data_IF_341135584096
#
_entry.id   IF_341135584096
#
_cell.length_a   1.000
_cell.length_b   1.000
_cell.length_c   1.000
_cell.angle_alpha   90.00
_cell.angle_beta   90.00
_cell.angle_gamma   90.00
#
_symmetry.space_group_name_H-M   'P 1'
#
loop_
_entity.id
_entity.type
_entity.pdbx_description
1 polymer ?
#
# COMPACT_ATOMS: atom_id res chain seq x y z
N UNK A 1 8.32 31.15 -15.94
CA UNK A 1 9.64 30.20 -15.34
C UNK A 1 9.66 31.28 -13.68
N UNK A 2 9.95 32.16 -13.31
CA UNK A 2 9.86 32.58 -12.13
C UNK A 2 8.45 32.07 -10.70
N UNK A 3 7.56 31.63 -11.33
CA UNK A 3 6.14 31.46 -10.71
C UNK A 3 6.74 30.03 -10.82
N UNK A 4 6.86 29.12 -11.44
CA UNK A 4 6.91 27.68 -10.98
C UNK A 4 8.09 27.09 -9.75
N UNK A 5 9.44 27.91 -9.87
CA UNK A 5 10.13 27.72 -8.52
C UNK A 5 9.85 28.32 -7.40
N UNK A 6 9.10 28.95 -7.83
CA UNK A 6 8.36 29.62 -6.12
C UNK A 6 7.47 28.15 -5.26
N UNK A 7 6.42 28.38 -6.64
CA UNK A 7 5.58 26.53 -5.91
C UNK A 7 6.19 25.90 -5.47
N UNK A 8 7.37 25.33 -6.51
CA UNK A 8 8.19 24.09 -6.12
C UNK A 8 8.96 24.89 -4.29
N UNK A 9 9.75 25.19 -4.07
CA UNK A 9 9.57 25.81 -2.57
C UNK A 9 9.32 25.86 -1.43
N UNK A 10 7.74 26.32 -2.13
CA UNK A 10 6.16 26.41 -0.67
C UNK A 10 6.05 25.19 -0.81
N UNK A 11 5.94 24.34 -1.35
CA UNK A 11 5.91 22.61 -1.25
C UNK A 11 6.85 21.95 -0.40
N UNK A 12 7.70 22.42 -1.14
CA UNK A 12 8.93 21.76 -0.23
C UNK A 12 9.07 22.24 1.16
N UNK A 13 8.27 24.09 1.10
CA UNK A 13 8.91 24.06 2.88
C UNK A 13 7.49 23.64 3.28
N UNK A 14 6.73 23.25 2.88
CA UNK A 14 4.53 22.42 3.61
C UNK A 14 5.67 20.90 4.24
N UNK A 15 6.19 20.33 2.98
CA UNK A 15 6.70 19.09 3.63
C UNK A 15 7.50 19.12 4.63
N UNK A 16 8.58 20.00 4.23
CA UNK A 16 9.32 19.55 6.16
C UNK A 16 8.61 20.28 7.32
N UNK A 17 7.68 21.72 6.87
CA UNK A 17 6.52 21.56 8.39
C UNK A 17 5.74 20.60 8.75
N UNK A 18 4.94 19.69 7.62
CA UNK A 18 4.45 18.37 7.76
C UNK A 18 5.32 17.08 8.52
N UNK A 19 6.48 17.26 8.54
CA UNK A 19 7.34 16.30 8.90
C UNK A 19 7.60 16.70 10.54
N UNK A 20 7.92 18.31 10.65
CA UNK A 20 7.90 18.25 12.38
C UNK A 20 7.03 18.30 13.02
N UNK A 21 5.46 18.66 12.37
CA UNK A 21 4.20 18.09 13.03
C UNK A 21 4.19 17.28 13.41
N UNK A 22 4.45 16.08 12.40
CA UNK A 22 4.71 14.53 12.78
C UNK A 22 5.10 14.38 13.95
N UNK A 23 6.85 14.60 14.20
CA UNK A 23 7.51 14.50 14.96
C UNK A 23 7.03 15.42 16.40
N UNK A 24 6.71 15.91 15.99
CA UNK A 24 5.93 16.62 17.50
C UNK A 24 5.24 16.10 18.31
N UNK A 25 3.60 15.79 17.57
CA UNK A 25 2.94 14.88 17.74
C UNK A 25 2.94 13.53 18.30
N UNK A 26 3.34 12.75 17.42
CA UNK A 26 4.20 11.04 17.68
C UNK A 26 5.66 11.14 18.08
N UNK A 27 5.49 10.69 19.75
CA UNK A 27 6.89 10.59 20.14
C UNK A 27 7.61 9.14 19.76
N UNK A 28 7.09 8.61 18.76
CA UNK A 28 7.69 7.55 18.34
C UNK A 28 8.16 8.03 16.77
N UNK A 29 8.23 8.80 16.14
CA UNK A 29 7.94 9.23 15.00
C UNK A 29 9.51 10.20 15.00
N UNK A 30 10.66 9.62 14.23
CA UNK A 30 11.77 9.77 14.07
C UNK A 30 11.82 11.18 12.54
N UNK A 31 12.13 11.90 12.77
CA UNK A 31 12.21 13.68 12.03
C UNK A 31 12.97 13.14 10.97
N UNK A 32 14.70 12.86 11.27
CA UNK A 32 15.35 12.26 10.17
C UNK A 32 15.45 11.06 9.41
N UNK A 33 14.76 10.51 10.25
CA UNK A 33 14.73 9.31 8.81
C UNK A 33 13.08 9.72 7.95
N UNK A 34 11.83 10.89 8.17
CA UNK A 34 11.29 11.58 7.61
C UNK A 34 11.47 12.27 6.37
N UNK A 35 12.63 12.98 7.01
CA UNK A 35 13.63 14.32 6.00
C UNK A 35 14.37 12.97 5.50
N UNK A 36 14.70 11.93 5.32
CA UNK A 36 15.77 11.62 4.36
C UNK A 36 14.70 10.45 3.14
N UNK A 37 13.32 10.42 4.04
CA UNK A 37 12.25 9.37 3.13
C UNK A 37 12.19 10.73 2.08
N UNK A 38 11.86 12.03 2.69
CA UNK A 38 11.57 12.81 1.85
C UNK A 38 12.26 13.05 0.76
N UNK A 39 13.70 13.21 0.85
CA UNK A 39 15.02 13.52 0.37
C UNK A 39 15.30 12.61 -1.24
N UNK A 40 14.79 10.91 -0.12
CA UNK A 40 14.90 9.91 -1.54
C UNK A 40 13.56 10.17 -2.25
N UNK A 41 12.23 10.42 -1.76
CA UNK A 41 11.29 10.77 -2.41
C UNK A 41 10.92 11.71 -3.59
N UNK A 42 11.79 13.17 -3.17
CA UNK A 42 12.35 13.86 -4.06
C UNK A 42 13.10 13.72 -5.59
N UNK A 43 14.54 12.72 -4.81
CA UNK A 43 15.63 12.35 -5.63
C UNK A 43 14.50 11.43 -7.08
N UNK A 44 13.78 10.48 -6.45
CA UNK A 44 13.08 9.75 -7.46
C UNK A 44 11.85 10.22 -8.52
N UNK A 45 11.34 11.76 -7.95
CA UNK A 45 10.51 12.23 -8.30
C UNK A 45 11.37 13.23 -9.45
N UNK A 46 12.43 13.23 -9.72
CA UNK A 46 13.47 14.20 -10.56
C UNK A 46 13.77 12.85 -11.49
N UNK A 47 14.25 11.73 -10.77
CA UNK A 47 14.31 10.25 -11.99
C UNK A 47 13.15 9.92 -12.49
N UNK A 48 11.52 10.37 -12.37
CA UNK A 48 10.32 9.78 -12.90
C UNK A 48 10.08 11.26 -13.82
N UNK A 49 10.39 12.47 -13.95
CA UNK A 49 10.52 13.72 -14.35
C UNK A 49 11.90 13.16 -15.90
N UNK A 50 12.82 13.37 -15.67
CA UNK A 50 14.06 12.40 -16.50
C UNK A 50 13.34 11.96 -17.18
N UNK A 51 12.56 10.82 -16.78
CA UNK A 51 12.14 9.58 -17.79
C UNK A 51 10.82 9.57 -18.53
N UNK A 52 10.36 10.86 -17.87
CA UNK A 52 8.72 11.41 -19.11
C UNK A 52 9.11 12.27 -19.74
N UNK A 53 10.74 12.81 -19.57
CA UNK A 53 10.94 13.18 -21.02
C UNK A 53 11.11 13.14 -21.94
N UNK A 54 11.77 11.32 -22.07
CA UNK A 54 12.25 10.64 -23.72
C UNK A 54 10.63 9.50 -23.50
N UNK A 55 9.71 9.67 -22.53
CA UNK A 55 8.77 8.17 -22.59
C UNK A 55 7.19 9.19 -22.86
N UNK A 56 6.64 8.43 -23.40
CA UNK A 56 5.39 8.74 -22.93
C UNK A 56 4.20 8.58 -21.76
N UNK A 57 4.10 9.61 -21.16
CA UNK A 57 3.27 9.53 -19.73
C UNK A 57 1.96 9.98 -19.90
N UNK A 58 1.01 9.65 -19.13
CA UNK A 58 -0.42 9.69 -18.82
C UNK A 58 -0.43 11.59 -18.27
N UNK A 59 0.75 11.60 -17.54
CA UNK A 59 0.86 12.83 -16.69
C UNK A 59 0.85 13.91 -17.79
N UNK A 60 1.81 14.07 -18.92
CA UNK A 60 1.91 15.28 -20.26
C UNK A 60 -0.01 15.43 -20.22
N UNK A 61 -0.43 14.27 -20.49
CA UNK A 61 -1.84 13.94 -21.41
C UNK A 61 -2.95 14.83 -20.44
N UNK A 62 -2.72 15.07 -19.02
CA UNK A 62 -3.86 15.05 -17.76
C UNK A 62 -3.53 16.94 -17.53
N UNK A 63 -2.18 17.02 -17.70
CA UNK A 63 -1.95 18.31 -17.91
C UNK A 63 -2.52 19.30 -18.95
N UNK A 64 -1.91 18.35 -20.01
CA UNK A 64 -2.96 19.35 -21.90
C UNK A 64 -4.12 19.41 -21.89
N UNK A 65 -4.68 17.74 -21.67
CA UNK A 65 -6.16 18.22 -21.44
C UNK A 65 -6.95 19.18 -20.37
N UNK A 66 -6.20 19.48 -18.90
CA UNK A 66 -6.89 20.73 -18.16
C UNK A 66 -6.16 21.89 -18.88
N UNK A 67 -5.03 21.91 -19.02
CA UNK A 67 -4.81 23.55 -20.03
C UNK A 67 -5.88 24.03 -20.94
N UNK A 68 -6.25 22.61 -22.02
CA UNK A 68 -6.87 22.92 -22.92
C UNK A 68 -8.64 22.86 -22.89
N UNK A 69 -9.05 22.77 -22.01
CA UNK A 69 -10.43 22.76 -21.38
C UNK A 69 -11.17 21.41 -22.07
N UNK A 70 -10.21 20.66 -22.42
CA UNK A 70 -10.63 19.42 -22.93
C UNK A 70 -11.74 18.62 -22.80
N UNK A 71 -12.85 18.72 -21.32
CA UNK A 71 -13.93 18.71 -21.21
C UNK A 71 -14.83 19.07 -20.69
N UNK A 72 -14.52 20.62 -21.18
CA UNK A 72 -15.45 21.58 -20.43
C UNK A 72 -14.82 23.46 -20.18
N UNK A 73 -14.91 24.24 -19.73
CA UNK A 73 -14.40 25.37 -19.16
C UNK A 73 -14.98 25.78 -18.26
N UNK A 74 -15.72 24.23 -17.66
CA UNK A 74 -15.64 24.59 -15.76
C UNK A 74 -15.09 23.81 -15.25
N UNK A 75 -14.66 23.88 -13.72
CA UNK A 75 -13.80 23.16 -12.91
C UNK A 75 -14.64 21.89 -12.61
N UNK A 76 -15.90 21.47 -12.63
CA UNK A 76 -16.90 20.35 -12.44
C UNK A 76 -16.93 19.62 -13.94
N UNK A 77 -16.53 20.14 -14.98
CA UNK A 77 -16.95 19.32 -16.10
C UNK A 77 -15.65 18.33 -16.05
N UNK A 78 -14.60 18.52 -15.40
CA UNK A 78 -13.57 17.39 -15.20
C UNK A 78 -13.69 16.40 -13.83
N UNK A 79 -15.05 16.66 -13.34
CA UNK A 79 -15.30 15.62 -12.32
C UNK A 79 -16.01 14.18 -12.34
N UNK A 80 -15.37 13.22 -12.00
CA UNK A 80 -15.66 11.78 -12.32
C UNK A 80 -14.70 11.22 -11.50
N UNK A 81 -14.59 9.66 -11.91
CA UNK A 81 -13.63 8.85 -11.62
C UNK A 81 -12.69 8.42 -12.13
N UNK A 82 -11.28 7.98 -11.99
CA UNK A 82 -10.37 7.69 -12.65
C UNK A 82 -9.64 8.55 -13.76
N UNK A 83 -9.50 8.63 -14.52
CA UNK A 83 -8.75 9.23 -15.30
C UNK A 83 -9.12 10.83 -15.00
N UNK A 84 -10.59 11.30 -15.09
CA UNK A 84 -11.25 12.37 -14.62
C UNK A 84 -11.22 13.46 -13.55
N UNK A 85 -11.27 12.29 -12.56
CA UNK A 85 -10.47 12.97 -11.01
C UNK A 85 -8.89 13.56 -11.11
N UNK A 86 -8.14 12.95 -11.32
CA UNK A 86 -7.13 13.29 -11.74
C UNK A 86 -6.76 14.37 -12.15
N UNK A 87 -7.79 14.98 -13.35
CA UNK A 87 -7.75 16.18 -13.65
C UNK A 87 -8.46 16.97 -12.97
N UNK A 88 -9.72 16.43 -12.55
CA UNK A 88 -10.18 17.34 -11.63
C UNK A 88 -9.23 18.07 -10.47
N UNK A 89 -8.51 16.93 -9.77
CA UNK A 89 -7.96 17.46 -8.46
C UNK A 89 -6.56 18.30 -9.38
N UNK A 90 -6.29 18.24 -9.89
CA UNK A 90 -5.51 19.25 -10.73
C UNK A 90 -5.66 20.34 -11.30
N UNK A 91 -6.98 20.45 -12.12
CA UNK A 91 -7.64 21.81 -12.77
C UNK A 91 -7.30 22.71 -11.78
N UNK A 92 -7.33 23.31 -10.15
CA UNK A 92 -7.26 24.50 -9.44
C UNK A 92 -6.33 25.12 -9.61
N UNK A 93 -4.90 23.58 -9.60
CA UNK A 93 -3.82 24.34 -9.38
C UNK A 93 -3.64 24.72 -11.03
N UNK A 94 -3.85 24.23 -12.18
CA UNK A 94 -3.30 24.49 -13.43
C UNK A 94 -3.63 25.61 -14.02
N UNK A 95 -5.66 25.78 -13.76
CA UNK A 95 -6.10 26.86 -14.65
C UNK A 95 -6.33 28.03 -13.68
N UNK A 96 -6.49 27.96 -12.08
CA UNK A 96 -6.83 29.11 -10.99
C UNK A 96 -5.38 29.51 -10.68
N UNK A 97 -4.28 28.78 -10.43
CA UNK A 97 -3.37 28.85 -9.72
C UNK A 97 -2.09 29.22 -10.84
N UNK A 98 -2.41 28.81 -12.05
CA UNK A 98 -1.45 29.25 -13.54
C UNK A 98 -0.16 27.72 -12.89
N UNK A 99 -0.35 26.86 -12.28
CA UNK A 99 0.93 25.96 -12.21
C UNK A 99 1.59 25.74 -13.09
N UNK A 100 3.09 25.65 -13.18
CA UNK A 100 3.90 25.08 -14.56
C UNK A 100 3.63 23.53 -14.43
N UNK A 101 3.69 22.80 -15.28
CA UNK A 101 4.16 21.20 -15.62
C UNK A 101 4.33 20.61 -14.28
N UNK A 102 5.88 21.64 -14.21
CA UNK A 102 6.70 20.59 -13.23
C UNK A 102 6.25 21.09 -11.62
N UNK A 103 5.49 22.28 -11.30
CA UNK A 103 5.03 22.77 -10.06
C UNK A 103 3.94 21.31 -9.91
N UNK A 104 2.85 21.06 -10.45
CA UNK A 104 1.83 20.44 -10.27
C UNK A 104 2.71 18.83 -10.15
N UNK A 105 3.40 18.48 -11.00
CA UNK A 105 4.39 17.38 -10.85
C UNK A 105 4.85 17.23 -9.42
N UNK A 106 5.61 18.08 -8.86
CA UNK A 106 6.25 17.87 -7.44
C UNK A 106 4.76 18.15 -6.48
N UNK A 107 4.05 19.12 -6.81
CA UNK A 107 2.66 18.92 -5.98
C UNK A 107 1.65 17.35 -5.75
N UNK A 108 2.05 16.79 -7.05
CA UNK A 108 1.87 15.00 -6.73
C UNK A 108 2.54 14.48 -5.86
N UNK A 109 3.81 14.44 -6.17
CA UNK A 109 5.08 13.90 -5.58
C UNK A 109 4.78 14.21 -3.86
N UNK A 110 4.34 15.46 -3.77
CA UNK A 110 4.21 15.83 -2.04
C UNK A 110 2.69 14.72 -1.68
N UNK A 111 1.70 15.18 -2.38
CA UNK A 111 0.55 14.02 -1.98
C UNK A 111 0.80 12.79 -1.82
N UNK A 112 1.93 12.18 -3.01
CA UNK A 112 2.59 10.58 -2.47
C UNK A 112 3.17 10.32 -1.14
N UNK A 113 4.06 11.44 -1.35
CA UNK A 113 5.02 11.59 0.46
C UNK A 113 4.24 11.64 1.25
N UNK A 114 2.85 12.11 1.67
CA UNK A 114 1.94 12.57 2.82
C UNK A 114 1.37 10.85 3.07
N UNK A 115 1.58 10.09 1.43
CA UNK A 115 0.83 8.80 1.91
C UNK A 115 2.00 8.06 2.34
N UNK A 116 3.25 8.22 2.66
CA UNK A 116 4.10 7.59 2.90
C UNK A 116 4.32 7.95 4.66
N UNK A 117 4.07 9.14 4.79
CA UNK A 117 3.98 9.61 6.45
C UNK A 117 2.89 8.72 7.08
N UNK A 118 1.91 8.73 6.06
CA UNK A 118 0.17 7.92 7.16
C UNK A 118 0.76 6.28 7.24
N UNK A 119 1.27 5.76 6.18
CA UNK A 119 1.94 4.53 6.24
C UNK A 119 2.94 4.60 7.04
N UNK A 120 3.80 5.32 7.29
CA UNK A 120 4.79 5.19 8.25
C UNK A 120 4.37 5.47 10.06
N UNK A 121 3.87 6.01 9.87
CA UNK A 121 2.26 6.27 11.30
C UNK A 121 1.90 4.82 11.85
N UNK A 122 1.51 4.73 10.31
CA UNK A 122 0.71 3.18 10.59
C UNK A 122 1.59 1.72 11.11
N UNK A 123 2.39 1.89 10.63
CA UNK A 123 3.77 0.78 10.81
C UNK A 123 4.30 0.93 12.34
N UNK A 124 4.45 2.15 12.42
CA UNK A 124 5.16 2.47 14.47
C UNK A 124 4.09 2.29 15.23
N UNK A 125 2.94 2.76 14.93
CA UNK A 125 2.08 2.08 15.90
C UNK A 125 1.60 0.53 16.22
N UNK A 126 1.62 0.00 15.31
CA UNK A 126 1.80 -1.23 15.56
C UNK A 126 2.75 -2.32 15.57
N UNK A 127 4.15 -1.78 14.99
CA UNK A 127 4.96 -2.90 15.22
C UNK A 127 6.25 -1.81 16.50
N UNK A 128 6.67 -3.14 17.25
CA UNK A 128 7.24 -2.45 18.47
C UNK A 128 8.68 -2.76 18.14
N UNK A 129 9.09 -3.87 17.65
CA UNK A 129 10.50 -3.87 17.78
C UNK A 129 11.00 -3.73 16.65
N UNK A 130 12.22 -3.52 16.49
CA UNK A 130 13.46 -3.76 15.33
C UNK A 130 13.55 -4.70 14.75
N UNK A 131 13.21 -5.53 13.73
CA UNK A 131 13.32 -6.44 12.83
C UNK A 131 14.72 -6.25 11.90
N UNK A 132 15.82 -7.02 12.20
CA UNK A 132 16.79 -6.81 11.28
C UNK A 132 16.99 -8.51 9.72
N UNK A 133 17.22 -7.60 8.68
CA UNK A 133 17.05 -8.76 7.37
C UNK A 133 18.17 -8.29 7.06
N UNK A 134 19.33 -8.85 6.44
CA UNK A 134 20.17 -8.74 6.09
C UNK A 134 21.56 -8.08 6.79
N UNK A 135 21.56 -7.78 8.07
CA UNK A 135 21.56 -6.72 8.71
C UNK A 135 21.04 -5.31 8.79
N UNK A 136 20.21 -5.15 7.75
CA UNK A 136 19.48 -4.04 7.89
C UNK A 136 18.22 -3.84 8.54
N UNK A 137 17.57 -2.85 9.39
CA UNK A 137 16.53 -2.90 9.80
C UNK A 137 15.43 -2.85 8.23
N UNK A 138 14.49 -4.18 8.65
CA UNK A 138 13.32 -4.11 7.92
C UNK A 138 12.37 -3.11 7.59
N UNK A 139 12.36 -2.31 8.26
CA UNK A 139 11.14 -1.36 7.94
C UNK A 139 11.78 -0.50 7.08
N UNK A 140 13.35 -0.06 7.76
CA UNK A 140 13.56 1.37 6.78
C UNK A 140 14.03 0.54 5.45
N UNK A 141 14.12 -0.49 4.84
CA UNK A 141 14.38 -0.74 3.52
C UNK A 141 12.86 -1.19 2.92
N UNK A 142 11.89 -1.66 3.33
CA UNK A 142 10.30 -1.30 2.98
C UNK A 142 10.28 0.19 2.48
N UNK A 143 10.50 1.13 3.13
CA UNK A 143 10.15 2.04 3.16
C UNK A 143 11.26 3.31 2.23
N UNK A 144 12.46 2.46 1.85
CA UNK A 144 13.12 2.51 0.49
C UNK A 144 13.60 1.73 -0.07
N UNK A 145 12.44 1.13 -0.92
CA UNK A 145 11.98 0.56 -2.22
C UNK A 145 11.55 1.84 -3.44
N UNK A 146 12.79 1.79 -4.26
CA UNK A 146 12.32 2.67 -5.05
C UNK A 146 11.54 2.71 -5.95
N UNK A 147 10.77 1.53 -6.34
CA UNK A 147 9.62 1.50 -7.25
C UNK A 147 8.47 1.97 -6.82
N UNK A 148 8.50 1.61 -5.59
CA UNK A 148 6.99 2.52 -4.84
C UNK A 148 6.87 3.90 -4.94
N UNK A 149 8.48 4.90 -4.80
CA UNK A 149 8.69 6.10 -4.29
C UNK A 149 8.49 6.49 -6.21
N UNK A 150 8.82 5.94 -7.26
CA UNK A 150 8.98 6.23 -8.51
C UNK A 150 7.36 6.58 -9.13
N UNK A 151 6.51 5.36 -8.73
CA UNK A 151 5.47 5.25 -8.96
C UNK A 151 4.29 6.28 -8.55
N UNK A 152 4.83 6.92 -7.28
CA UNK A 152 3.99 7.45 -6.21
C UNK A 152 4.70 8.84 -6.33
N UNK A 153 5.43 9.64 -6.96
CA UNK A 153 5.98 10.80 -7.42
C UNK A 153 5.72 11.49 -8.42
N UNK A 154 4.67 11.03 -9.38
CA UNK A 154 4.04 11.95 -10.51
C UNK A 154 2.73 12.55 -10.28
N UNK A 155 2.43 13.49 -11.35
CA UNK A 155 0.82 13.71 -11.42
C UNK A 155 -0.20 13.01 -12.29
N UNK A 156 -0.27 11.76 -11.42
CA UNK A 156 -1.25 10.69 -12.27
C UNK A 156 -2.00 10.03 -10.86
N UNK A 157 -2.28 9.07 -11.10
CA UNK A 157 -3.32 8.50 -10.11
C UNK A 157 -2.80 7.44 -8.98
N UNK A 158 -1.63 7.50 -9.29
CA UNK A 158 -0.32 6.54 -8.37
C UNK A 158 0.01 7.46 -6.90
N UNK A 159 0.22 8.82 -6.92
CA UNK A 159 0.80 9.25 -6.00
C UNK A 159 -1.30 9.78 -4.97
N UNK A 160 -1.75 9.68 -6.03
CA UNK A 160 -3.36 10.32 -5.16
C UNK A 160 -4.25 9.19 -4.79
N UNK A 161 -3.89 7.74 -5.00
CA UNK A 161 -4.54 6.70 -4.60
C UNK A 161 -3.37 5.82 -3.57
N UNK A 162 -2.21 6.52 -3.74
CA UNK A 162 -1.05 6.24 -2.11
C UNK A 162 -1.68 6.68 -1.14
N UNK A 163 -1.86 7.92 -1.53
CA UNK A 163 -2.42 8.77 -0.60
C UNK A 163 -3.71 7.76 -0.12
N UNK A 164 -4.77 8.20 -0.64
CA UNK A 164 -5.90 7.46 -0.16
C UNK A 164 -5.83 6.09 0.59
N UNK A 165 -5.07 5.18 -0.08
CA UNK A 165 -4.74 4.15 0.69
C UNK A 165 -3.98 4.33 2.10
N UNK A 166 -2.97 4.95 2.52
CA UNK A 166 -2.33 5.32 3.32
C UNK A 166 -2.97 5.65 4.47
N UNK A 167 -4.18 6.91 4.03
CA UNK A 167 -4.63 7.56 4.81
C UNK A 167 -5.96 7.10 5.21
N UNK A 168 -6.52 5.27 4.85
CA UNK A 168 -7.39 4.77 5.13
C UNK A 168 -6.84 3.60 6.49
N UNK A 169 -5.73 3.39 5.69
CA UNK A 169 -4.99 2.55 6.79
C UNK A 169 -4.65 3.16 8.05
N UNK A 170 -3.96 4.29 8.12
CA UNK A 170 -3.96 4.98 9.14
C UNK A 170 -5.47 5.12 9.95
N UNK A 171 -6.39 5.51 9.42
CA UNK A 171 -7.92 5.85 10.20
C UNK A 171 -8.24 4.29 11.13
N UNK A 172 -8.34 3.11 9.99
CA UNK A 172 -8.15 1.36 10.59
C UNK A 172 -7.76 1.79 11.99
N UNK A 173 -6.38 1.90 12.23
CA UNK A 173 -5.63 1.67 13.38
C UNK A 173 -6.39 2.25 14.54
N UNK A 174 -6.91 3.56 13.93
CA UNK A 174 -7.85 3.95 15.61
C UNK A 174 -8.58 4.89 15.01
N UNK A 175 -10.08 3.56 14.60
CA UNK A 175 -11.04 4.00 13.79
C UNK A 175 -12.28 5.32 14.64
N UNK A 176 -12.04 5.11 16.00
CA UNK A 176 -12.57 5.95 16.63
C UNK A 176 -12.36 7.40 16.61
N UNK A 177 -10.90 8.05 16.52
CA UNK A 177 -10.46 8.91 16.82
C UNK A 177 -10.06 9.45 15.15
N UNK A 178 -10.21 8.68 13.91
CA UNK A 178 -9.78 9.21 12.75
C UNK A 178 -10.60 8.40 11.69
N UNK A 179 -11.99 8.39 12.22
CA UNK A 179 -13.07 8.66 10.73
C UNK A 179 -12.66 9.72 9.76
N UNK A 180 -12.83 11.03 9.61
CA UNK A 180 -12.45 11.66 9.05
C UNK A 180 -11.24 10.98 8.08
N UNK A 181 -10.32 10.59 8.43
CA UNK A 181 -9.36 10.05 7.99
C UNK A 181 -9.70 8.74 7.08
N UNK A 182 -10.22 7.85 7.34
CA UNK A 182 -11.45 6.33 6.59
C UNK A 182 -12.32 6.98 5.93
N UNK A 183 -12.96 8.55 6.17
CA UNK A 183 -14.04 8.73 5.00
C UNK A 183 -13.04 9.51 4.10
N UNK A 184 -11.65 10.28 4.38
CA UNK A 184 -11.62 11.31 3.09
C UNK A 184 -10.58 10.19 2.35
N UNK A 185 -9.70 9.13 3.33
CA UNK A 185 -9.10 8.30 2.60
C UNK A 185 -9.76 6.97 1.31
N UNK A 186 -11.25 6.38 2.34
CA UNK A 186 -12.23 6.28 1.19
C UNK A 186 -12.58 6.76 -0.24
N UNK A 187 -12.62 8.12 -0.04
CA UNK A 187 -13.36 8.64 -1.03
C UNK A 187 -12.25 9.03 -2.06
N UNK A 188 -11.13 9.24 -1.73
CA UNK A 188 -9.95 8.90 -2.63
C UNK A 188 -10.02 8.08 -3.11
N UNK A 189 -9.94 6.65 -2.53
CA UNK A 189 -9.85 5.35 -3.55
C UNK A 189 -10.57 5.20 -4.03
N UNK A 190 -11.92 5.82 -3.78
CA UNK A 190 -13.37 5.52 -4.67
C UNK A 190 -13.01 6.19 -6.22
N UNK A 191 -12.42 7.54 -5.92
CA UNK A 191 -12.91 8.41 -6.74
C UNK A 191 -11.42 8.30 -8.03
N UNK A 192 -10.25 7.35 -7.54
CA UNK A 192 -9.09 6.87 -8.21
C UNK A 192 -9.31 5.81 -8.91
N UNK A 193 -9.57 4.81 -7.99
CA UNK A 193 -10.58 3.18 -7.98
C UNK A 193 -11.34 2.88 -7.50
N UNK A 194 -12.72 3.03 -8.11
CA UNK A 194 -13.66 1.96 -7.54
C UNK A 194 -13.86 1.16 -6.50
N UNK A 195 -13.10 0.11 -7.63
CA UNK A 195 -13.18 -1.31 -7.72
C UNK A 195 -11.86 -1.79 -6.02
N UNK A 196 -10.93 -0.99 -5.96
CA UNK A 196 -9.91 -0.98 -5.18
C UNK A 196 -10.62 -0.63 -3.87
N UNK A 197 -11.96 0.31 -3.53
CA UNK A 197 -12.37 0.64 -2.55
C UNK A 197 -13.41 -0.46 -1.81
N UNK A 198 -14.10 -0.94 -3.00
CA UNK A 198 -15.16 -2.11 -2.97
C UNK A 198 -14.33 -2.78 -2.53
N UNK A 199 -13.23 -3.62 -2.63
CA UNK A 199 -12.28 -4.75 -2.24
C UNK A 199 -11.96 -4.27 -0.99
N UNK A 200 -11.07 -3.41 -0.73
CA UNK A 200 -10.80 -2.52 0.79
C UNK A 200 -11.63 -2.85 1.79
N UNK A 201 -12.81 -2.50 1.82
CA UNK A 201 -14.44 -2.47 2.22
C UNK A 201 -14.61 -3.65 3.00
N UNK A 202 -14.93 -4.82 1.60
CA UNK A 202 -15.41 -6.25 2.06
C UNK A 202 -13.72 -6.35 2.59
N UNK A 203 -12.78 -6.64 2.89
CA UNK A 203 -11.43 -7.32 3.57
C UNK A 203 -11.70 -6.76 4.58
N UNK A 204 -11.54 -5.01 4.85
CA UNK A 204 -12.22 -4.58 6.36
C UNK A 204 -13.04 -5.12 7.04
N UNK A 205 -13.68 -5.26 6.37
CA UNK A 205 -15.53 -5.80 6.90
C UNK A 205 -15.32 -7.48 7.63
N UNK A 206 -15.08 -8.30 6.35
CA UNK A 206 -14.08 -10.01 7.08
C UNK A 206 -13.16 -9.76 7.78
N UNK A 207 -12.26 -8.95 8.02
CA UNK A 207 -11.33 -8.59 9.22
C UNK A 207 -11.86 -7.90 10.57
N UNK A 208 -13.18 -7.36 10.47
CA UNK A 208 -13.88 -7.14 12.07
C UNK A 208 -14.93 -8.13 11.62
N UNK A 209 -15.20 -9.16 11.11
CA UNK A 209 -16.25 -10.42 11.37
C UNK A 209 -15.43 -11.67 12.70
N UNK A 210 -13.63 -11.50 11.53
CA UNK A 210 -13.22 -12.76 11.85
C UNK A 210 -12.00 -11.92 13.10
N UNK A 211 -11.87 -11.34 13.32
CA UNK A 211 -10.92 -10.68 14.23
C UNK A 211 -11.50 -10.68 16.05
N UNK A 212 -11.11 -11.37 17.07
CA UNK A 212 -11.64 -11.43 17.99
C UNK A 212 -10.69 -11.02 18.79
N UNK A 213 -9.77 -10.29 18.23
CA UNK A 213 -9.71 -9.27 19.47
C UNK A 213 -8.97 -7.86 19.17
N UNK A 214 -9.75 -7.07 20.13
CA UNK A 214 -9.66 -5.24 19.92
C UNK A 214 -10.64 -4.45 19.53
N UNK A 215 -11.87 -4.89 19.37
CA UNK A 215 -13.19 -4.34 19.20
C UNK A 215 -14.35 -4.28 19.26
N UNK A 216 -14.99 -3.63 20.00
CA UNK A 216 -16.76 -4.13 20.53
C UNK A 216 -17.98 -4.39 19.68
N UNK A 217 -18.70 -4.98 19.57
CA UNK A 217 -19.26 -5.69 18.80
C UNK A 217 -20.19 -4.62 18.11
N UNK A 218 -20.90 -3.69 18.72
CA UNK A 218 -21.14 -2.23 18.42
C UNK A 218 -20.43 -1.84 17.02
N UNK A 219 -19.33 -1.70 17.37
CA UNK A 219 -18.88 -0.95 16.28
C UNK A 219 -18.48 -1.74 14.98
N UNK A 220 -18.30 -2.69 15.05
CA UNK A 220 -18.18 -4.19 14.09
C UNK A 220 -19.38 -3.90 13.15
N UNK A 221 -20.57 -3.94 14.18
CA UNK A 221 -21.71 -3.71 13.43
C UNK A 221 -22.36 -2.43 12.69
N UNK A 222 -21.93 -1.44 12.85
CA UNK A 222 -21.64 -0.06 12.91
C UNK A 222 -20.85 -0.29 11.31
N UNK A 223 -19.82 -0.46 11.67
CA UNK A 223 -19.00 -0.79 10.61
C UNK A 223 -19.27 -1.49 9.18
N UNK A 224 -19.63 -2.68 9.58
CA UNK A 224 -20.64 -3.29 8.36
C UNK A 224 -21.69 -2.82 7.72
N UNK A 225 -22.75 -2.25 8.57
CA UNK A 225 -24.05 -1.49 8.11
C UNK A 225 -23.48 -0.67 7.52
N UNK A 226 -22.69 0.33 7.42
CA UNK A 226 -21.81 1.51 6.77
C UNK A 226 -21.20 0.87 5.47
N UNK A 227 -20.76 -0.12 5.52
CA UNK A 227 -19.47 -0.90 4.53
C UNK A 227 -20.76 -1.54 3.48
N UNK A 228 -22.02 -2.01 3.86
CA UNK A 228 -23.05 -2.42 2.92
C UNK A 228 -23.99 -1.08 2.27
N UNK A 229 -23.83 -0.15 3.17
CA UNK A 229 -24.67 0.88 2.77
C UNK A 229 -23.88 1.23 1.66
N UNK A 230 -22.59 1.61 1.58
CA UNK A 230 -21.41 2.24 0.33
C UNK A 230 -21.18 1.02 -0.59
N UNK A 231 -21.30 -0.22 -0.60
CA UNK A 231 -21.50 -1.45 -1.30
C UNK A 231 -22.35 -1.18 -2.20
N UNK A 232 -23.65 -1.14 -1.87
CA UNK A 232 -24.65 -1.12 -2.04
C UNK A 232 -24.90 0.15 -3.05
N UNK A 233 -24.45 1.61 -3.11
CA UNK A 233 -24.53 2.67 -3.72
C UNK A 233 -22.99 2.79 -4.63
N UNK A 234 -22.06 1.64 -4.79
CA UNK A 234 -20.81 1.63 -5.33
C UNK A 234 -20.94 0.34 -6.77
N UNK A 235 -21.87 -0.75 -6.00
CA UNK A 235 -21.43 -1.85 -6.84
C UNK A 235 -21.81 -1.99 -8.00
N UNK A 236 -22.81 -1.06 -8.62
CA UNK A 236 -23.00 -0.54 -9.91
C UNK A 236 -21.82 -0.01 -11.22
N UNK A 237 -21.35 1.13 -10.48
CA UNK A 237 -20.30 1.75 -10.91
C UNK A 237 -19.22 0.76 -10.78
N UNK A 238 -18.71 -0.17 -10.17
CA UNK A 238 -18.26 -1.43 -9.99
C UNK A 238 -18.51 -2.45 -11.04
N UNK A 239 -19.25 -3.05 -11.22
CA UNK A 239 -19.25 -3.75 -12.25
C UNK A 239 -19.11 -3.18 -13.38
N UNK A 240 -20.08 -1.76 -13.72
CA UNK A 240 -19.36 -0.79 -15.35
C UNK A 240 -17.88 -0.78 -15.33
N UNK A 241 -17.25 -0.76 -14.36
CA UNK A 241 -15.97 -0.15 -14.13
C UNK A 241 -15.04 -1.43 -14.52
N UNK A 242 -15.40 -2.58 -14.35
CA UNK A 242 -15.04 -4.51 -14.58
C UNK A 242 -15.29 -4.24 -16.04
N UNK A 243 -16.27 -3.70 -16.60
CA UNK A 243 -16.99 -4.25 -17.97
C UNK A 243 -18.16 -5.33 -18.06
N UNK A 244 -18.88 -5.48 -16.62
CA UNK A 244 -19.60 -6.68 -16.44
C UNK A 244 -21.07 -6.00 -16.22
N UNK A 245 -21.77 -6.07 -17.73
CA UNK A 245 -23.34 -5.73 -17.74
C UNK A 245 -23.98 -7.21 -16.77
N UNK A 246 -24.60 -6.22 -16.15
CA UNK A 246 -25.90 -7.04 -15.13
C UNK A 246 -26.71 -8.41 -15.57
N UNK A 247 -26.97 -8.17 -17.31
CA UNK A 247 -27.29 -9.34 -18.03
C UNK A 247 -26.68 -10.50 -18.27
N UNK A 248 -25.50 -10.54 -18.05
CA UNK A 248 -24.09 -11.39 -18.15
C UNK A 248 -24.11 -12.64 -16.80
N UNK A 249 -24.13 -11.89 -16.01
CA UNK A 249 -23.82 -12.53 -14.68
C UNK A 249 -24.41 -13.35 -14.51
N UNK A 250 -25.98 -13.41 -15.21
CA UNK A 250 -26.98 -14.79 -14.63
C UNK A 250 -27.13 -15.70 -15.85
N UNK A 251 -26.11 -15.84 -16.69
CA UNK A 251 -25.94 -16.43 -18.07
C UNK A 251 -24.30 -17.15 -18.18
N UNK A 252 -23.43 -16.50 -18.32
CA UNK A 252 -22.37 -16.79 -18.83
C UNK A 252 -20.96 -16.40 -17.82
N UNK A 253 -20.20 -16.81 -17.35
CA UNK A 253 -18.75 -16.29 -16.68
C UNK A 253 -18.05 -15.48 -17.62
N UNK A 254 -18.18 -14.08 -16.73
CA UNK A 254 -16.92 -13.29 -16.73
C UNK A 254 -16.11 -13.37 -18.12
N UNK A 255 -16.14 -13.33 -19.22
CA UNK A 255 -15.41 -12.77 -20.68
C UNK A 255 -14.35 -11.37 -19.85
N UNK A 256 -13.44 -11.65 -19.41
CA UNK A 256 -12.39 -10.72 -19.07
C UNK A 256 -10.73 -10.65 -20.00
N UNK A 257 -11.90 -11.73 -20.61
CA UNK A 257 -10.47 -11.95 -21.45
C UNK A 257 -10.25 -10.79 -22.77
N UNK A 258 -11.56 -10.13 -23.00
CA UNK A 258 -11.13 -9.03 -24.26
C UNK A 258 -10.11 -8.11 -23.39
N UNK A 259 -10.37 -8.03 -22.17
CA UNK A 259 -9.48 -6.69 -21.69
C UNK A 259 -8.02 -7.31 -22.11
N UNK A 260 -7.95 -8.70 -21.44
CA UNK A 260 -6.60 -8.97 -20.78
C UNK A 260 -5.26 -8.85 -22.38
N UNK A 261 -6.44 -9.50 -23.15
CA UNK A 261 -5.68 -9.44 -24.78
C UNK A 261 -5.31 -8.14 -25.23
N UNK A 262 -6.30 -7.17 -25.53
CA UNK A 262 -6.14 -5.41 -25.75
C UNK A 262 -4.69 -4.70 -24.86
N UNK A 263 -4.59 -5.38 -23.87
CA UNK A 263 -3.22 -5.44 -22.74
C UNK A 263 -1.65 -5.78 -23.84
N UNK A 264 -2.48 -7.59 -23.32
CA UNK A 264 -0.93 -7.74 -24.09
C UNK A 264 -0.33 -8.14 -25.50
N UNK A 265 -1.82 -6.82 -26.11
CA UNK A 265 -0.61 -6.36 -27.45
C UNK A 265 0.40 -5.51 -27.54
N UNK A 266 0.47 -4.79 -26.34
CA UNK A 266 1.14 -3.53 -25.76
C UNK A 266 2.17 -4.12 -25.69
N UNK A 267 3.34 -3.93 -26.49
CA UNK A 267 4.85 -4.71 -26.40
C UNK A 267 5.61 -5.20 -25.64
N UNK A 268 5.49 -5.39 -24.20
CA UNK A 268 5.61 -6.50 -23.20
C UNK A 268 4.42 -7.15 -22.85
N UNK A 269 3.67 -7.72 -23.73
CA UNK A 269 2.53 -8.41 -23.07
C UNK A 269 2.91 -10.02 -22.67
N UNK A 270 2.55 -10.36 -21.51
CA UNK A 270 2.47 -11.55 -21.06
C UNK A 270 1.05 -11.71 -21.65
N UNK A 271 1.08 -13.02 -22.28
CA UNK A 271 -0.47 -13.82 -22.50
C UNK A 271 -1.01 -14.87 -21.21
N UNK A 272 -1.77 -13.83 -20.49
CA UNK A 272 -2.38 -14.11 -19.30
C UNK A 272 -3.54 -15.02 -19.34
N UNK A 273 -4.05 -15.05 -20.90
CA UNK A 273 -5.21 -15.88 -21.36
C UNK A 273 -4.98 -17.42 -21.06
N UNK A 274 -3.86 -18.15 -21.03
CA UNK A 274 -3.66 -19.29 -20.73
C UNK A 274 -3.43 -20.15 -19.17
N UNK A 275 -3.39 -19.04 -17.97
CA UNK A 275 -2.60 -19.18 -17.15
C UNK A 275 -4.12 -19.42 -16.40
N UNK A 276 -3.17 -20.46 -14.94
CA UNK A 276 -4.26 -20.89 -13.94
C UNK A 276 -4.93 -19.67 -13.09
N UNK A 277 -5.69 -18.84 -12.54
CA UNK A 277 -5.85 -17.97 -11.80
C UNK A 277 -4.43 -17.57 -10.74
N UNK A 278 -4.19 -18.97 -10.28
CA UNK A 278 -2.68 -18.88 -9.07
C UNK A 278 -1.43 -18.33 -9.70
N UNK A 279 -1.01 -19.11 -11.33
CA UNK A 279 -0.11 -18.11 -12.10
C UNK A 279 -0.26 -16.72 -12.55
N UNK A 280 -1.30 -16.80 -12.86
CA UNK A 280 -1.78 -14.97 -12.83
C UNK A 280 -1.38 -13.87 -11.94
N UNK A 281 -1.49 -14.31 -10.38
CA UNK A 281 -1.41 -13.71 -9.40
C UNK A 281 0.00 -13.31 -8.81
N UNK A 282 0.43 -14.94 -8.88
CA UNK A 282 2.02 -14.62 -9.13
C UNK A 282 3.10 -13.81 -10.25
N UNK A 283 2.61 -14.21 -10.95
CA UNK A 283 3.39 -13.47 -12.45
C UNK A 283 3.11 -12.19 -11.94
N UNK A 284 2.12 -11.52 -11.58
CA UNK A 284 1.77 -10.03 -11.19
C UNK A 284 2.10 -9.59 -10.10
N UNK A 285 2.87 -10.37 -9.02
CA UNK A 285 3.19 -10.29 -7.73
C UNK A 285 4.65 -10.04 -8.26
N UNK A 286 5.39 -10.74 -8.46
CA UNK A 286 7.13 -11.13 -8.47
C UNK A 286 7.54 -11.29 -9.95
N UNK A 287 7.07 -10.99 -11.04
CA UNK A 287 7.56 -10.58 -12.20
C UNK A 287 7.19 -9.14 -12.42
N UNK A 288 8.53 -8.82 -12.93
CA UNK A 288 9.58 -9.22 -14.09
C UNK A 288 10.68 -9.53 -12.99
N UNK A 289 11.28 -10.94 -13.50
CA UNK A 289 12.85 -11.48 -12.74
C UNK A 289 13.49 -10.70 -13.85
N UNK A 290 14.82 -11.14 -13.52
CA UNK A 290 15.96 -10.64 -13.87
C UNK A 290 16.20 -11.29 -15.73
N UNK A 291 15.38 -12.27 -16.07
CA UNK A 291 15.69 -12.91 -17.06
C UNK A 291 14.42 -12.20 -18.08
N UNK A 292 13.61 -11.53 -17.34
CA UNK A 292 11.87 -11.15 -17.90
C UNK A 292 12.14 -9.33 -18.17
N UNK A 293 13.03 -8.72 -18.10
CA UNK A 293 12.78 -7.29 -17.88
C UNK A 293 14.10 -6.87 -18.44
N UNK A 294 14.29 -6.38 -19.88
CA UNK A 294 15.32 -5.59 -20.52
C UNK A 294 15.01 -4.06 -19.54
N UNK A 295 16.77 -3.43 -19.38
CA UNK A 295 17.04 -2.07 -19.12
C UNK A 295 17.20 -1.79 -17.68
N UNK A 296 17.31 -0.73 -17.19
CA UNK A 296 17.68 -0.48 -16.06
C UNK A 296 16.41 -0.56 -14.82
N UNK A 297 15.16 0.03 -15.70
CA UNK A 297 14.24 -0.18 -14.28
C UNK A 297 14.03 -1.73 -14.43
N UNK A 298 13.97 -2.05 -15.63
CA UNK A 298 13.67 -3.59 -15.31
C UNK A 298 14.42 -4.22 -14.24
N UNK A 299 15.60 -4.33 -14.11
CA UNK A 299 16.42 -4.64 -13.50
C UNK A 299 16.75 -3.87 -11.90
N UNK A 300 16.14 -2.90 -11.12
CA UNK A 300 15.54 -2.30 -10.33
C UNK A 300 14.65 -3.13 -9.75
N UNK A 301 13.27 -2.93 -10.51
CA UNK A 301 12.10 -4.29 -10.20
C UNK A 301 12.16 -5.28 -10.25
N UNK A 302 13.30 -5.97 -10.70
CA UNK A 302 13.80 -7.62 -10.27
C UNK A 302 14.11 -7.71 -9.29
N UNK A 303 15.78 -7.01 -8.79
CA UNK A 303 15.74 -6.86 -7.38
C UNK A 303 14.28 -6.50 -6.32
N UNK A 304 13.84 -5.98 -5.99
CA UNK A 304 12.88 -5.59 -5.63
C UNK A 304 11.88 -7.07 -5.52
N UNK A 305 11.28 -7.30 -6.62
CA UNK A 305 10.76 -9.10 -6.64
C UNK A 305 11.31 -9.95 -6.00
N UNK A 306 12.43 -9.72 -5.92
CA UNK A 306 13.19 -11.39 -5.66
C UNK A 306 12.96 -10.48 -3.88
N UNK A 307 13.17 -9.49 -3.60
CA UNK A 307 12.88 -9.39 -2.19
C UNK A 307 11.68 -9.51 -1.71
N UNK A 308 10.61 -8.80 -2.68
CA UNK A 308 9.66 -9.27 -2.05
C UNK A 308 9.07 -11.36 -1.83
N UNK A 309 9.46 -11.99 -3.21
CA UNK A 309 9.21 -13.17 -2.88
C UNK A 309 10.06 -14.15 -1.62
N UNK A 310 10.95 -13.37 -1.18
CA UNK A 310 12.05 -13.31 -0.44
C UNK A 310 11.56 -13.82 0.96
N UNK A 311 10.37 -12.63 1.15
CA UNK A 311 10.10 -12.03 2.00
C UNK A 311 8.36 -12.86 2.67
N UNK A 312 7.83 -13.15 1.22
CA UNK A 312 6.56 -13.72 1.40
C UNK A 312 6.67 -15.44 1.64
N UNK A 313 7.75 -15.81 0.82
CA UNK A 313 8.70 -16.79 1.22
C UNK A 313 8.76 -16.98 2.76
N UNK A 314 9.04 -16.12 3.98
CA UNK A 314 9.48 -16.11 5.35
C UNK A 314 7.72 -16.34 6.08
N UNK A 315 7.02 -15.37 5.30
CA UNK A 315 5.69 -15.85 5.83
C UNK A 315 5.02 -16.85 5.66
N UNK A 316 5.07 -17.61 4.45
CA UNK A 316 4.31 -18.91 3.73
C UNK A 316 5.25 -20.14 4.17
N UNK A 317 6.33 -19.96 4.21
CA UNK A 317 7.05 -21.50 4.78
C UNK A 317 7.16 -21.68 6.19
N UNK A 318 6.57 -21.36 7.40
CA UNK A 318 6.49 -21.56 8.73
C UNK A 318 4.77 -21.43 8.87
N UNK A 319 4.34 -22.75 9.39
CA UNK A 319 3.45 -23.30 9.91
C UNK A 319 2.68 -22.33 10.82
N UNK A 320 3.57 -21.25 11.37
CA UNK A 320 3.10 -20.34 12.68
C UNK A 320 2.95 -18.53 11.66
N UNK A 321 3.74 -18.50 10.28
CA UNK A 321 3.31 -17.82 9.42
C UNK A 321 1.69 -18.25 9.06
N UNK A 322 1.30 -19.33 8.44
CA UNK A 322 0.14 -19.67 7.84
C UNK A 322 -1.19 -19.60 8.92
N UNK A 323 -0.61 -20.03 10.60
CA UNK A 323 -1.48 -20.00 11.71
C UNK A 323 -1.52 -18.33 11.67
N UNK A 324 -0.80 -17.63 11.79
CA UNK A 324 -0.90 -15.98 11.85
C UNK A 324 -1.90 -15.13 10.93
N UNK A 325 -1.92 -15.47 9.98
CA UNK A 325 -3.15 -15.16 8.77
C UNK A 325 -4.25 -15.37 9.53
N UNK A 326 -5.20 -16.65 10.40
CA UNK A 326 -5.87 -16.41 10.69
C UNK A 326 -6.03 -16.07 12.32
N UNK A 327 -5.16 -16.06 12.88
CA UNK A 327 -5.15 -15.25 14.32
C UNK A 327 -4.68 -14.08 14.29
N UNK A 328 -4.32 -13.03 13.16
CA UNK A 328 -3.75 -11.92 13.39
C UNK A 328 -5.21 -10.97 14.06
N UNK A 329 -4.37 -9.54 14.16
CA UNK A 329 -5.04 -8.66 14.68
C UNK A 329 -6.30 -7.99 13.70
N UNK A 330 -7.01 -7.21 13.65
CA UNK A 330 -7.95 -7.02 12.97
C UNK A 330 -7.16 -6.13 12.01
N UNK A 331 -6.31 -5.20 11.74
CA UNK A 331 -6.21 -4.24 10.87
C UNK A 331 -4.69 -5.26 9.76
N UNK A 332 -4.31 -6.36 10.76
CA UNK A 332 -3.40 -7.03 9.79
C UNK A 332 -4.26 -7.96 9.06
N UNK A 333 -5.67 -8.37 9.95
CA UNK A 333 -6.61 -9.39 8.91
C UNK A 333 -7.21 -8.29 7.71
N UNK A 334 -7.20 -7.20 8.01
CA UNK A 334 -8.08 -6.02 6.71
C UNK A 334 -6.85 -5.88 5.65
N UNK A 335 -5.52 -5.71 6.09
CA UNK A 335 -4.23 -5.34 5.15
C UNK A 335 -3.89 -7.05 4.41
N UNK A 336 -4.12 -7.65 5.00
CA UNK A 336 -3.89 -9.13 4.20
C UNK A 336 -5.13 -9.64 3.10
N UNK A 337 -6.24 -9.46 3.61
CA UNK A 337 -7.35 -9.55 2.91
C UNK A 337 -7.01 -8.55 1.92
N UNK A 338 -6.85 -7.29 1.74
CA UNK A 338 -7.27 -6.21 0.84
C UNK A 338 -5.86 -6.89 -0.34
N UNK A 339 -4.54 -6.88 0.60
CA UNK A 339 -3.43 -7.04 -0.49
C UNK A 339 -4.25 -8.52 -1.04
N UNK A 340 -4.70 -9.65 -0.44
CA UNK A 340 -4.82 -10.85 -1.27
C UNK A 340 -5.90 -11.01 -2.50
N UNK A 341 -7.10 -9.89 -2.14
CA UNK A 341 -8.42 -9.43 -3.10
C UNK A 341 -8.00 -8.79 -4.40
N UNK A 342 -7.20 -7.31 -4.04
CA UNK A 342 -6.78 -6.15 -4.82
C UNK A 342 -6.03 -7.25 -5.68
N UNK A 343 -4.82 -7.97 -5.18
CA UNK A 343 -4.00 -9.06 -5.95
C UNK A 343 -4.77 -9.82 -6.77
N UNK A 344 -5.53 -10.14 -6.78
CA UNK A 344 -6.73 -11.61 -7.87
C UNK A 344 -7.59 -10.42 -8.64
N UNK A 345 -7.72 -9.02 -8.07
CA UNK A 345 -8.44 -8.46 -8.99
C UNK A 345 -7.67 -7.87 -9.66
N UNK A 346 -6.43 -7.38 -9.60
CA UNK A 346 -5.74 -6.60 -10.35
C UNK A 346 -5.18 -7.54 -11.63
N UNK A 347 -4.35 -9.00 -11.06
CA UNK A 347 -4.19 -9.91 -11.81
C UNK A 347 -4.98 -10.36 -13.03
N UNK A 348 -6.12 -10.35 -12.53
CA UNK A 348 -7.16 -10.69 -14.08
C UNK A 348 -6.95 -9.53 -15.08
N UNK A 349 -6.67 -8.30 -14.46
CA UNK A 349 -6.85 -7.52 -15.77
C UNK A 349 -5.90 -6.77 -16.20
N UNK A 350 -4.50 -7.12 -15.78
CA UNK A 350 -3.54 -6.95 -15.94
C UNK A 350 -2.60 -7.21 -16.87
N UNK A 351 -2.95 -6.88 -18.18
CA UNK A 351 -2.37 -8.18 -19.35
C UNK A 351 -0.77 -7.15 -20.02
N UNK A 352 -0.38 -6.23 -19.18
CA UNK A 352 0.87 -5.76 -19.51
C UNK A 352 1.47 -5.56 -18.04
N UNK A 353 3.21 -6.59 -18.26
CA UNK A 353 4.06 -6.49 -17.38
C UNK A 353 4.19 -5.18 -16.65
N UNK A 354 4.75 -3.74 -17.58
CA UNK A 354 4.46 -2.15 -17.22
C UNK A 354 3.83 -2.06 -16.47
N UNK A 355 2.27 -1.98 -16.87
CA UNK A 355 1.19 -1.83 -15.68
C UNK A 355 1.12 -2.39 -14.77
N UNK A 356 0.92 -3.42 -14.79
CA UNK A 356 1.07 -4.78 -13.61
C UNK A 356 2.21 -4.02 -12.26
N UNK A 357 3.26 -3.53 -12.90
CA UNK A 357 4.96 -3.27 -11.61
C UNK A 357 3.92 -1.80 -11.49
N UNK A 358 3.25 -0.88 -12.03
CA UNK A 358 3.06 0.53 -11.42
C UNK A 358 1.73 0.09 -10.45
N UNK A 359 0.72 -1.14 -10.55
CA UNK A 359 -0.14 -0.96 -9.72
C UNK A 359 -0.21 -1.66 -8.60
N UNK A 360 1.11 -2.98 -8.75
CA UNK A 360 1.23 -3.76 -7.76
C UNK A 360 1.89 -3.34 -6.28
N UNK A 361 3.03 -2.47 -7.13
CA UNK A 361 3.70 -1.53 -5.60
C UNK A 361 3.09 -0.80 -5.11
N UNK A 362 1.68 -0.64 -4.99
CA UNK A 362 0.81 0.29 -4.09
C UNK A 362 0.34 -0.48 -3.34
N UNK A 363 -0.28 -1.80 -3.58
CA UNK A 363 -0.68 -2.84 -2.31
C UNK A 363 0.79 -3.60 -2.15
N UNK A 364 1.57 -3.69 -2.41
CA UNK A 364 2.85 -4.67 -1.89
C UNK A 364 3.33 -3.74 -0.20
N UNK A 365 2.88 -2.71 -0.19
CA UNK A 365 3.14 -2.00 1.25
C UNK A 365 2.44 -3.13 2.32
N UNK A 366 1.18 -3.10 1.96
CA UNK A 366 0.23 -4.04 2.96
C UNK A 366 0.99 -5.16 2.98
N UNK A 367 1.36 -6.04 1.97
CA UNK A 367 2.47 -7.64 2.26
C UNK A 367 3.10 -7.27 3.10
N UNK A 368 4.21 -5.85 3.12
CA UNK A 368 5.29 -5.51 3.61
C UNK A 368 4.45 -5.81 5.15
N UNK A 369 3.84 -5.05 5.80
CA UNK A 369 3.15 -4.54 6.96
C UNK A 369 2.83 -5.69 7.38
N UNK A 370 2.18 -6.78 6.64
CA UNK A 370 1.42 -7.98 7.68
C UNK A 370 2.57 -9.16 8.05
N UNK A 371 3.86 -8.91 7.12
CA UNK A 371 5.21 -9.71 7.23
C UNK A 371 5.70 -8.84 8.20
N UNK A 372 5.51 -7.79 8.33
CA UNK A 372 6.41 -6.79 9.85
C UNK A 372 5.70 -7.36 11.27
N UNK A 373 4.47 -7.39 11.10
CA UNK A 373 3.18 -7.74 12.29
C UNK A 373 3.88 -9.48 12.62
N UNK A 374 3.85 -9.79 11.60
CA UNK A 374 4.11 -11.85 11.82
C UNK A 374 5.66 -11.76 12.63
N UNK A 375 6.98 -10.89 12.65
CA UNK A 375 7.89 -11.22 12.71
C UNK A 375 7.95 -10.18 14.46
N UNK A 376 7.13 -9.60 14.30
CA UNK A 376 6.59 -8.42 15.44
C UNK A 376 6.14 -9.48 16.65
N UNK A 377 5.12 -10.42 16.34
CA UNK A 377 4.29 -11.23 16.91
C UNK A 377 5.46 -12.35 17.59
N UNK A 378 6.11 -13.04 16.94
CA UNK A 378 7.19 -14.05 16.72
C UNK A 378 8.25 -13.83 17.84
N UNK A 379 8.74 -12.51 17.45
CA UNK A 379 9.57 -11.86 18.85
C UNK A 379 9.03 -11.63 20.04
N UNK A 380 7.85 -11.36 20.11
CA UNK A 380 7.06 -11.06 21.10
C UNK A 380 7.11 -12.38 21.89
N UNK A 381 6.38 -13.08 21.56
CA UNK A 381 6.66 -14.75 21.60
C UNK A 381 7.34 -15.19 22.50
N UNK A 382 8.81 -15.04 21.40
CA UNK A 382 10.10 -15.73 22.41
C UNK A 382 10.49 -14.82 23.65
N UNK A 383 10.36 -13.82 23.42
CA UNK A 383 10.42 -13.17 24.84
C UNK A 383 10.40 -13.63 25.78
N UNK A 384 8.43 -13.30 25.83
CA UNK A 384 7.96 -14.31 27.00
C UNK A 384 8.02 -15.25 27.42
N UNK A 385 8.52 -16.08 26.20
CA UNK A 385 8.92 -17.88 26.72
C UNK A 385 10.04 -17.65 27.40
N UNK A 386 10.83 -16.56 26.86
CA UNK A 386 12.15 -16.80 28.00
C UNK A 386 12.02 -15.83 29.02
N UNK A 387 11.14 -14.98 29.14
CA UNK A 387 10.78 -14.71 30.80
C UNK A 387 9.95 -15.65 31.92
N UNK A 388 9.08 -16.33 31.06
CA UNK A 388 8.98 -17.69 32.11
C UNK A 388 9.65 -18.65 32.35
N UNK A 389 10.72 -19.03 31.48
CA UNK A 389 12.02 -20.08 31.92
C UNK A 389 12.70 -19.28 32.76
N UNK A 390 13.02 -17.82 33.14
CA UNK A 390 13.54 -17.17 33.87
C UNK A 390 12.84 -17.08 34.92
N UNK A 391 11.75 -17.17 35.13
CA UNK A 391 10.92 -16.92 36.89
C UNK A 391 10.75 -18.18 36.93
N UNK A 392 10.57 -19.37 36.06
CA UNK A 392 10.42 -20.73 36.76
C UNK A 392 11.62 -21.46 37.76
N UNK A 393 13.03 -21.03 36.90
CA UNK A 393 14.05 -21.01 37.31
C UNK A 393 14.49 -20.38 38.44
N UNK A 394 14.17 -18.97 38.72
CA UNK A 394 14.10 -18.35 40.19
C UNK A 394 13.37 -18.86 41.07
N UNK A 395 12.43 -19.32 40.93
CA UNK A 395 10.82 -19.63 41.72
C UNK A 395 11.46 -21.45 41.95
N UNK A 396 12.55 -21.97 41.62
CA UNK A 396 12.89 -23.29 41.96
C UNK A 396 14.00 -23.28 43.23
N UNK A 397 14.08 -23.34 44.62
CA UNK A 397 15.45 -23.54 45.00
C UNK A 397 15.71 -24.37 44.69
N UNK A 398 16.83 -23.97 45.25
CA UNK A 398 18.18 -24.86 45.26
C UNK A 398 18.18 -25.68 45.82
N UNK A 399 17.59 -26.68 46.21
CA UNK A 399 17.69 -27.52 47.41
C UNK A 399 19.22 -28.05 47.51
N UNK A 400 19.77 -27.74 49.24
CA UNK A 400 21.02 -28.11 49.32
C UNK A 400 21.42 -29.29 48.89
N UNK A 401 22.41 -29.74 48.37
CA UNK A 401 22.90 -30.72 47.88
C UNK A 401 23.83 -31.25 49.57
N UNK A 402 22.30 -32.60 50.36
CA UNK A 402 22.77 -32.40 51.61
C UNK A 402 23.75 -34.01 51.50
N UNK A 403 25.06 -33.45 51.79
CA UNK A 403 26.05 -34.06 52.33
C UNK A 403 25.76 -35.02 52.76
N UNK A 404 25.91 -36.56 51.64
CA UNK A 404 25.31 -37.59 52.14
C UNK A 404 26.63 -38.17 52.87
N UNK A 405 26.33 -37.85 54.79
CA UNK A 405 27.74 -38.64 55.77
C UNK A 405 27.57 -39.82 55.38
N UNK A 406 28.97 -40.77 55.27
CA UNK A 406 29.05 -41.81 55.07
C UNK A 406 28.91 -42.58 56.59
N UNK A 407 28.58 -42.67 57.02
CA UNK A 407 28.53 -43.70 58.23
C UNK A 407 28.34 -45.07 57.88
N UNK A 408 29.29 -45.76 58.61
CA UNK A 408 29.41 -47.51 58.82
C UNK A 408 30.61 -47.85 57.79
N UNK A 409 31.13 -48.83 58.11
CA UNK A 409 31.55 -50.07 58.19
C UNK A 409 33.19 -50.04 59.19
N UNK A 410 32.88 -50.66 60.14
CA UNK A 410 33.75 -51.36 60.62
C UNK A 410 35.02 -50.46 61.17
#
# INVERSE_FOLDING_TARGET
>A
MVSGIFVILIICMFAFMVIERVAAKYKFADANFLRSLLLYHALLSVAYYGYVAFNPSDSKFYYRKVLMNFRGPEWMDFYGTSTTFIEFVGYPFIKIFGFSYEAVMVLFSFFGFLGFIYFYIFFKENIKYKHKVFGFDLMTLVFFLPNLHFWSSSFGKGSIIFLGIGLYFFGISKIKSRIPAIIIGGFIVYHVRPHILLVMLVSSAIGFVFSSKGVSVAWRVFFLMCASIVFFFIYKNVLAAVGIDESELMTDGLDLTHRANELSKAGSGVNISNYSLGMQVFTFLYRPLFFDAPGALGLIVSVENVFYLFITMKLLGSWNGIKFMFTGSFYTKSALLSFITVSIALAQISGNLGIAMRQKSQIMILLMFVVLVFLDEEHQKKLNKQQLVRRRMAQTPIQPIEQATPNAIL
#
